data_IF_416258291193
#
_entry.id   IF_416258291193
#
_cell.length_a   1.000
_cell.length_b   1.000
_cell.length_c   1.000
_cell.angle_alpha   90.00
_cell.angle_beta   90.00
_cell.angle_gamma   90.00
#
_symmetry.space_group_name_H-M   'P 1'
#
loop_
_entity.id
_entity.type
_entity.pdbx_description
1 polymer ?
#
# COMPACT_ATOMS: atom_id res chain seq x y z
N UNK A 1 -4.54 8.01 15.36
CA UNK A 1 -3.87 6.95 16.78
C UNK A 1 -5.13 6.59 17.11
N UNK A 2 -6.41 6.93 18.31
CA UNK A 2 -7.11 7.34 18.59
C UNK A 2 -8.25 6.61 18.02
N UNK A 3 -8.77 6.91 16.43
CA UNK A 3 -9.90 6.75 15.70
C UNK A 3 -9.73 5.16 15.35
N UNK A 4 -8.23 5.06 14.48
CA UNK A 4 -7.85 3.83 14.50
C UNK A 4 -7.70 2.88 15.51
N UNK A 5 -7.58 3.04 16.88
CA UNK A 5 -7.71 2.38 17.69
C UNK A 5 -9.34 1.98 17.81
N UNK A 6 -9.75 2.85 17.91
CA UNK A 6 -11.67 2.68 17.84
C UNK A 6 -12.21 1.68 16.86
N UNK A 7 -11.65 1.72 16.04
CA UNK A 7 -12.47 1.34 14.69
C UNK A 7 -11.34 -0.22 14.89
N UNK A 8 -10.74 -0.44 15.22
CA UNK A 8 -9.59 -2.11 15.37
C UNK A 8 -10.41 -2.70 16.28
N UNK A 9 -10.66 -1.45 17.45
CA UNK A 9 -11.43 -2.67 18.43
C UNK A 9 -12.88 -2.96 18.34
N UNK A 10 -13.39 -2.00 17.71
CA UNK A 10 -14.80 -2.41 16.88
C UNK A 10 -14.71 -3.45 15.79
N UNK A 11 -13.98 -3.54 14.96
CA UNK A 11 -14.22 -4.22 14.40
C UNK A 11 -13.38 -6.28 14.53
N UNK A 12 -12.68 -5.63 15.98
CA UNK A 12 -12.38 -7.35 16.50
C UNK A 12 -13.81 -7.80 16.85
N UNK A 13 -14.57 -6.86 17.63
CA UNK A 13 -15.99 -7.38 18.07
C UNK A 13 -16.89 -7.57 16.70
N UNK A 14 -16.46 -6.96 15.94
CA UNK A 14 -17.71 -7.40 14.50
C UNK A 14 -18.19 -8.66 13.48
N UNK A 15 -18.79 -9.16 14.04
CA UNK A 15 -19.40 -10.47 13.76
C UNK A 15 -19.35 -11.89 14.63
N UNK A 16 -20.07 -12.89 14.17
CA UNK A 16 -19.57 -14.09 14.71
C UNK A 16 -18.60 -14.69 14.71
N UNK A 17 -17.73 -15.70 14.89
CA UNK A 17 -16.75 -16.64 15.15
C UNK A 17 -17.20 -17.83 13.54
N UNK A 18 -16.60 -17.88 13.06
CA UNK A 18 -16.91 -18.83 11.95
C UNK A 18 -17.53 -20.32 12.30
N UNK A 19 -17.45 -20.70 13.17
CA UNK A 19 -17.27 -21.89 14.05
C UNK A 19 -18.67 -21.72 14.66
N UNK A 20 -19.25 -20.43 15.04
CA UNK A 20 -20.54 -20.09 15.74
C UNK A 20 -21.43 -19.64 14.59
N UNK A 21 -21.40 -19.37 13.44
CA UNK A 21 -21.68 -18.94 12.35
C UNK A 21 -22.96 -20.29 11.40
N UNK A 22 -24.16 -20.17 12.00
CA UNK A 22 -25.01 -20.69 11.20
C UNK A 22 -25.20 -20.79 9.64
N UNK A 23 -24.72 -19.59 9.45
CA UNK A 23 -24.45 -19.63 7.35
C UNK A 23 -23.13 -20.09 7.56
N UNK A 24 -22.29 -19.81 7.63
CA UNK A 24 -21.01 -20.15 7.32
C UNK A 24 -21.15 -21.73 7.37
N UNK A 25 -21.59 -22.18 8.46
CA UNK A 25 -22.11 -24.04 8.94
C UNK A 25 -22.31 -24.71 7.83
N UNK A 26 -23.82 -23.85 7.66
CA UNK A 26 -24.57 -24.38 6.21
C UNK A 26 -24.17 -24.87 5.12
N UNK A 27 -23.14 -23.53 4.78
CA UNK A 27 -22.17 -23.00 3.58
C UNK A 27 -21.23 -24.43 3.25
N UNK A 28 -20.23 -25.15 4.42
CA UNK A 28 -19.41 -25.45 4.31
C UNK A 28 -19.83 -27.20 4.67
N UNK A 29 -21.28 -27.59 5.14
CA UNK A 29 -21.57 -28.84 5.29
C UNK A 29 -22.05 -29.42 3.88
N UNK A 30 -22.04 -28.42 2.93
CA UNK A 30 -21.94 -29.13 1.23
C UNK A 30 -20.43 -29.24 1.23
N UNK A 31 -20.22 -30.61 0.78
CA UNK A 31 -18.90 -31.40 0.28
C UNK A 31 -18.18 -30.17 -0.52
N UNK A 32 -18.85 -29.78 -1.72
CA UNK A 32 -18.09 -29.21 -2.46
C UNK A 32 -17.99 -27.91 -1.87
N UNK A 33 -18.61 -27.19 -1.56
CA UNK A 33 -17.76 -25.71 -0.88
C UNK A 33 -17.07 -25.73 0.19
N UNK A 34 -16.79 -27.23 0.59
CA UNK A 34 -16.27 -27.17 1.75
C UNK A 34 -14.64 -27.79 1.28
N UNK A 35 -14.67 -28.49 -0.05
CA UNK A 35 -13.61 -28.39 -0.56
C UNK A 35 -12.76 -27.09 -1.35
N UNK A 36 -13.88 -26.21 -1.95
CA UNK A 36 -13.32 -25.08 -1.96
C UNK A 36 -12.97 -24.25 -1.25
N UNK A 37 -13.56 -24.41 0.38
CA UNK A 37 -13.17 -23.31 1.59
C UNK A 37 -11.19 -23.69 2.34
N UNK A 38 -11.27 -25.37 1.70
CA UNK A 38 -10.20 -26.12 2.69
C UNK A 38 -9.77 -27.43 2.06
N UNK A 39 -9.96 -26.99 0.65
CA UNK A 39 -9.12 -28.49 -0.44
C UNK A 39 -8.02 -27.71 -1.49
N UNK A 40 -8.28 -26.35 -1.50
CA UNK A 40 -6.86 -25.99 -2.01
C UNK A 40 -6.16 -24.85 -1.78
N UNK A 41 -6.12 -24.82 0.33
CA UNK A 41 -5.03 -24.24 0.45
C UNK A 41 -3.45 -25.37 0.83
N UNK A 42 -2.50 -24.81 -0.03
CA UNK A 42 -1.49 -25.43 0.08
C UNK A 42 -0.52 -24.76 1.60
N UNK A 43 -1.16 -25.65 2.65
CA UNK A 43 -0.75 -25.19 4.01
C UNK A 43 0.69 -25.79 4.31
N UNK A 44 1.38 -24.60 4.94
CA UNK A 44 2.59 -24.45 5.25
C UNK A 44 2.77 -25.06 6.41
N UNK A 45 1.78 -25.37 7.12
CA UNK A 45 1.66 -26.38 8.33
C UNK A 45 2.55 -27.64 8.49
N UNK A 46 3.57 -27.49 9.11
CA UNK A 46 4.01 -28.84 8.23
C UNK A 46 4.96 -29.23 7.61
N UNK A 47 5.36 -28.27 6.56
CA UNK A 47 5.83 -28.11 5.67
C UNK A 47 7.66 -27.31 6.02
N UNK A 48 8.70 -28.04 5.85
CA UNK A 48 9.77 -27.55 5.62
C UNK A 48 10.31 -26.70 4.56
N UNK A 49 10.24 -25.55 4.39
CA UNK A 49 10.54 -24.17 3.83
C UNK A 49 11.99 -24.79 3.16
N UNK A 50 12.18 -24.76 1.60
CA UNK A 50 13.38 -24.30 1.06
C UNK A 50 14.42 -23.27 1.37
N UNK A 51 15.31 -23.74 1.67
CA UNK A 51 16.79 -22.30 2.08
C UNK A 51 16.69 -21.09 1.43
N UNK A 52 16.47 -21.78 0.13
CA UNK A 52 15.68 -20.37 -1.08
C UNK A 52 14.35 -19.31 -0.49
N UNK A 53 13.79 -19.89 0.38
CA UNK A 53 12.59 -18.88 0.57
C UNK A 53 13.39 -18.43 1.56
N UNK A 54 14.01 -18.63 2.43
CA UNK A 54 14.43 -18.23 3.32
C UNK A 54 15.52 -16.88 3.12
N UNK A 55 16.41 -17.20 2.13
CA UNK A 55 17.25 -16.25 1.56
C UNK A 55 16.80 -15.15 0.58
N UNK A 56 15.31 -15.56 0.23
CA UNK A 56 14.67 -14.51 -0.54
C UNK A 56 14.21 -13.29 0.82
N UNK A 57 13.39 -14.32 2.00
CA UNK A 57 12.93 -13.54 2.79
C UNK A 57 13.76 -12.32 3.20
N UNK A 58 15.00 -12.83 3.79
CA UNK A 58 16.13 -12.26 4.51
C UNK A 58 16.64 -10.87 3.45
N UNK A 59 16.68 -10.97 2.06
CA UNK A 59 16.89 -10.21 0.92
C UNK A 59 16.04 -9.09 0.41
N UNK A 60 14.83 -9.08 1.26
CA UNK A 60 13.70 -8.31 1.00
C UNK A 60 13.94 -7.43 2.81
N UNK A 61 13.85 -8.09 3.41
CA UNK A 61 13.82 -7.63 4.97
C UNK A 61 15.37 -6.50 5.01
N UNK A 62 16.32 -6.80 4.55
CA UNK A 62 17.36 -6.44 4.28
C UNK A 62 17.05 -5.23 3.52
N UNK A 63 16.44 -5.32 2.22
CA UNK A 63 16.17 -3.93 1.35
C UNK A 63 15.28 -3.31 2.28
N UNK A 64 14.33 -3.58 3.33
CA UNK A 64 13.47 -2.64 3.87
C UNK A 64 13.74 -1.96 5.01
N UNK A 65 15.06 -2.69 5.68
CA UNK A 65 15.76 -2.00 6.56
C UNK A 65 16.69 -0.68 5.86
N UNK A 66 17.54 -1.02 4.85
CA UNK A 66 18.31 -0.27 4.14
C UNK A 66 16.61 1.27 3.97
N UNK A 67 16.00 1.01 3.07
CA UNK A 67 14.75 1.69 2.49
C UNK A 67 14.95 2.64 3.88
N UNK A 68 14.63 2.18 4.71
CA UNK A 68 13.92 2.79 6.26
C UNK A 68 14.69 3.31 6.65
N UNK A 69 16.66 3.42 6.58
CA UNK A 69 17.23 4.20 6.83
C UNK A 69 17.42 5.11 6.14
N UNK A 70 17.46 5.51 4.74
CA UNK A 70 17.39 5.90 3.53
C UNK A 70 16.23 7.02 3.81
N UNK A 71 15.19 6.64 4.89
CA UNK A 71 14.02 7.21 4.62
C UNK A 71 14.28 7.94 6.26
N UNK A 72 14.77 7.45 7.64
CA UNK A 72 15.61 8.22 7.99
C UNK A 72 16.67 9.64 8.24
N UNK A 73 16.88 9.12 7.44
CA UNK A 73 18.17 10.22 7.39
C UNK A 73 18.28 10.08 6.02
N UNK A 74 17.55 12.09 5.45
CA UNK A 74 18.02 12.38 4.12
C UNK A 74 19.14 12.78 3.54
N UNK A 75 19.97 12.52 4.07
CA UNK A 75 21.63 12.88 3.43
C UNK A 75 22.17 11.55 3.06
N UNK A 76 21.88 10.83 3.48
CA UNK A 76 22.21 8.99 2.93
C UNK A 76 21.65 8.94 1.24
N UNK A 77 20.41 10.00 0.97
CA UNK A 77 19.37 9.24 -0.04
C UNK A 77 20.60 9.52 -1.05
N UNK A 78 20.84 8.56 -2.08
CA UNK A 78 21.67 9.03 -3.18
C UNK A 78 20.77 10.35 -3.84
N UNK A 79 21.67 11.35 -4.63
CA UNK A 79 21.81 12.53 -5.15
C UNK A 79 22.51 12.48 -6.24
N UNK A 80 21.82 13.59 -7.20
CA UNK A 80 21.75 13.15 -8.41
C UNK A 80 21.63 15.49 -9.23
N UNK A 81 22.83 15.54 -9.61
CA UNK A 81 22.83 17.19 -9.50
C UNK A 81 22.71 17.97 -8.60
N UNK A 82 23.51 17.38 -7.13
CA UNK A 82 23.44 17.86 -5.55
C UNK A 82 22.00 17.72 -4.79
N UNK A 83 20.71 17.44 -5.61
CA UNK A 83 19.45 17.05 -4.67
C UNK A 83 19.94 15.42 -4.66
N UNK A 84 18.84 15.30 -3.53
CA UNK A 84 18.78 14.07 -2.95
C UNK A 84 17.28 13.79 -3.74
N UNK A 85 17.32 12.29 -3.92
CA UNK A 85 16.06 11.62 -4.96
C UNK A 85 14.58 11.74 -3.30
N UNK A 86 13.75 12.08 -4.64
CA UNK A 86 12.48 11.87 -4.16
C UNK A 86 12.33 10.29 -3.43
N UNK A 87 11.52 10.42 -1.95
CA UNK A 87 11.47 8.84 -1.23
C UNK A 87 10.79 7.64 -2.30
N UNK A 88 9.72 8.31 -2.91
CA UNK A 88 9.30 7.62 -3.90
C UNK A 88 10.32 6.67 -5.15
N UNK A 89 11.47 7.61 -5.62
CA UNK A 89 12.23 6.86 -6.79
C UNK A 89 13.19 6.04 -6.16
N UNK A 90 13.80 6.52 -4.74
CA UNK A 90 14.36 5.73 -3.80
C UNK A 90 14.03 4.17 -3.66
N UNK A 91 12.63 4.24 -3.09
CA UNK A 91 11.90 2.70 -3.07
C UNK A 91 11.46 1.99 -3.82
N UNK A 92 11.64 2.78 -5.25
CA UNK A 92 11.20 2.11 -6.45
C UNK A 92 12.95 1.43 -7.02
N UNK A 93 13.58 1.81 -7.20
CA UNK A 93 14.99 1.18 -7.00
C UNK A 93 15.21 0.22 -6.25
N UNK A 94 15.40 0.56 -5.03
CA UNK A 94 15.41 -0.55 -3.86
C UNK A 94 14.83 -2.00 -4.05
N UNK A 95 13.52 -1.57 -4.36
CA UNK A 95 12.51 -2.44 -4.62
C UNK A 95 12.44 -3.47 -5.57
N UNK A 96 13.26 -2.53 -6.68
CA UNK A 96 13.30 -3.58 -8.02
C UNK A 96 14.41 -3.84 -8.09
N UNK A 97 15.63 -3.57 -7.83
CA UNK A 97 16.98 -4.28 -7.45
C UNK A 97 17.07 -5.90 -6.05
N UNK A 98 16.04 -5.47 -5.29
CA UNK A 98 15.61 -6.87 -4.57
C UNK A 98 15.17 -7.10 -4.84
N UNK A 99 14.04 -7.61 -5.61
CA UNK A 99 13.54 -8.56 -6.80
C UNK A 99 13.98 -9.09 -7.68
N UNK A 100 15.39 -7.75 -8.24
CA UNK A 100 15.91 -8.70 -9.28
C UNK A 100 17.37 -9.52 -8.41
N UNK A 101 17.60 -9.37 -7.33
CA UNK A 101 19.06 -9.98 -6.39
C UNK A 101 17.92 -11.39 -6.12
N UNK A 102 16.89 -11.16 -5.60
CA UNK A 102 16.45 -12.57 -5.22
C UNK A 102 16.12 -13.36 -6.17
N UNK A 103 15.73 -12.81 -7.59
CA UNK A 103 15.54 -14.17 -8.54
C UNK A 103 16.78 -14.87 -9.40
N UNK A 104 18.11 -13.67 -8.69
CA UNK A 104 19.42 -14.13 -9.26
C UNK A 104 19.61 -15.50 -8.07
N UNK A 105 19.66 -15.07 -7.30
CA UNK A 105 20.18 -15.50 -5.87
C UNK A 105 19.57 -17.17 -5.73
N UNK A 106 18.09 -16.75 -5.88
CA UNK A 106 17.03 -18.21 -5.72
C UNK A 106 17.11 -18.97 -7.00
N UNK A 107 17.38 -18.46 -8.15
CA UNK A 107 17.32 -18.55 -9.41
C UNK A 107 16.03 -19.30 -9.87
N UNK A 108 15.06 -18.44 -9.41
CA UNK A 108 13.58 -18.51 -9.27
C UNK A 108 13.54 -18.12 -11.29
N UNK A 109 12.34 -19.28 -11.43
CA UNK A 109 12.06 -18.95 -13.01
C UNK A 109 10.98 -17.63 -13.18
N UNK A 110 11.78 -16.66 -13.77
CA UNK A 110 10.75 -15.48 -13.66
C UNK A 110 8.96 -15.54 -14.67
N UNK A 111 9.20 -16.52 -15.46
CA UNK A 111 7.89 -16.85 -15.83
C UNK A 111 6.88 -17.28 -14.92
N UNK A 112 7.29 -18.19 -13.85
CA UNK A 112 6.42 -18.72 -12.93
C UNK A 112 5.76 -17.88 -12.06
N UNK A 113 6.35 -16.91 -11.79
CA UNK A 113 5.72 -15.37 -11.14
C UNK A 113 4.71 -15.10 -11.44
N UNK A 114 4.67 -14.46 -12.52
CA UNK A 114 3.64 -14.02 -13.51
C UNK A 114 2.43 -15.24 -13.32
N UNK A 115 2.52 -16.58 -13.40
CA UNK A 115 1.75 -17.30 -13.53
C UNK A 115 1.24 -17.58 -11.78
N UNK A 116 1.68 -17.18 -10.81
CA UNK A 116 1.10 -17.63 -9.61
C UNK A 116 -0.24 -16.91 -9.11
N UNK A 117 -1.25 -17.25 -8.67
CA UNK A 117 -2.82 -16.80 -8.06
C UNK A 117 -2.19 -15.45 -7.25
N UNK A 118 -1.20 -15.21 -6.63
CA UNK A 118 -1.14 -14.37 -5.48
C UNK A 118 -0.17 -12.98 -6.15
N UNK A 119 0.66 -13.64 -7.40
CA UNK A 119 1.12 -12.47 -8.42
C UNK A 119 0.06 -12.12 -9.39
N UNK A 120 -1.03 -12.57 -9.73
CA UNK A 120 -2.32 -12.18 -10.64
C UNK A 120 -3.09 -11.07 -9.79
N UNK A 121 -3.12 -11.91 -8.65
CA UNK A 121 -4.17 -11.08 -7.57
C UNK A 121 -3.80 -9.87 -7.04
N UNK A 122 -2.92 -10.00 -6.58
CA UNK A 122 -1.41 -8.50 -6.53
C UNK A 122 -1.63 -7.46 -8.04
N UNK A 123 -1.84 -7.74 -9.17
CA UNK A 123 -2.01 -7.33 -9.65
C UNK A 123 -3.39 -6.58 -10.83
N UNK A 124 -4.18 -7.69 -10.52
CA UNK A 124 -5.16 -6.70 -10.20
C UNK A 124 -5.80 -5.76 -9.32
N UNK A 125 -5.43 -5.85 -8.08
CA UNK A 125 -5.31 -4.81 -6.87
C UNK A 125 -4.85 -3.56 -7.18
N UNK A 126 -3.64 -3.87 -7.61
CA UNK A 126 -2.93 -2.38 -8.19
C UNK A 126 -3.30 -2.17 -8.89
N UNK A 127 -4.14 -2.00 -10.42
CA UNK A 127 -4.72 -1.67 -11.11
C UNK A 127 -6.17 -1.22 -10.71
N UNK A 128 -6.57 -1.76 -10.14
CA UNK A 128 -7.88 -1.45 -9.40
C UNK A 128 -7.66 -0.28 -8.89
N UNK A 129 -6.74 0.19 -7.57
CA UNK A 129 -6.57 0.80 -6.56
C UNK A 129 -5.95 2.18 -7.90
N UNK A 130 -5.36 1.93 -8.58
CA UNK A 130 -4.25 2.94 -9.11
C UNK A 130 -5.12 3.65 -10.56
N UNK A 131 -6.46 3.06 -11.19
CA UNK A 131 -7.15 3.33 -11.19
C UNK A 131 -7.95 4.61 -11.21
N UNK A 132 -8.87 4.29 -9.89
CA UNK A 132 -9.29 5.41 -8.82
C UNK A 132 -8.34 6.55 -8.31
N UNK A 133 -7.31 6.22 -7.86
CA UNK A 133 -6.11 7.02 -7.78
C UNK A 133 -5.83 8.48 -9.09
N UNK A 134 -5.80 7.46 -10.24
CA UNK A 134 -5.43 8.80 -11.99
C UNK A 134 -6.96 9.44 -11.81
N UNK A 135 -8.16 8.36 -12.01
CA UNK A 135 -9.42 9.08 -11.85
C UNK A 135 -9.35 10.70 -11.20
N UNK A 136 -9.20 10.15 -9.95
CA UNK A 136 -9.44 11.35 -8.64
C UNK A 136 -8.04 12.48 -9.49
N UNK A 137 -6.93 12.12 -9.22
CA UNK A 137 -6.15 13.07 -9.62
C UNK A 137 -5.90 13.51 -11.19
N UNK A 138 -6.76 13.26 -12.18
CA UNK A 138 -7.02 14.07 -13.13
C UNK A 138 -8.37 14.73 -12.94
N UNK A 139 -9.26 14.43 -11.62
CA UNK A 139 -10.84 15.56 -11.96
C UNK A 139 -10.15 16.54 -11.15
N UNK A 140 -8.91 15.89 -10.12
CA UNK A 140 -8.73 17.24 -9.13
C UNK A 140 -7.41 18.46 -10.16
N UNK A 141 -6.27 17.67 -11.45
CA UNK A 141 -6.01 18.45 -11.47
C UNK A 141 -6.69 19.59 -13.00
N UNK A 142 -7.43 18.83 -13.43
CA UNK A 142 -8.65 19.74 -14.25
C UNK A 142 -9.30 20.98 -13.49
N UNK A 143 -9.71 21.06 -11.89
CA UNK A 143 -10.24 21.95 -11.49
C UNK A 143 -9.73 22.53 -10.80
N UNK A 144 -8.26 22.53 -10.37
CA UNK A 144 -6.98 22.46 -9.11
C UNK A 144 -7.08 24.44 -8.91
N UNK A 145 -7.21 24.92 -10.51
CA UNK A 145 -7.53 26.30 -10.44
C UNK A 145 -8.83 27.05 -9.75
N UNK A 146 -10.11 26.67 -9.69
CA UNK A 146 -11.18 27.15 -8.95
C UNK A 146 -11.40 26.64 -7.22
N UNK A 147 -11.13 25.22 -7.52
CA UNK A 147 -10.88 24.69 -6.13
C UNK A 147 -9.88 25.63 -4.99
N UNK A 148 -8.83 26.44 -5.57
CA UNK A 148 -8.20 27.44 -4.66
C UNK A 148 -8.17 28.59 -5.22
N UNK A 149 -9.05 28.85 -5.72
CA UNK A 149 -9.94 30.32 -6.08
C UNK A 149 -11.04 30.13 -4.78
N UNK A 150 -11.78 29.30 -4.90
CA UNK A 150 -12.47 29.22 -3.61
C UNK A 150 -12.30 28.98 -1.89
N UNK A 151 -11.12 28.09 -2.22
CA UNK A 151 -10.81 27.68 -0.73
C UNK A 151 -9.82 29.03 -0.45
N UNK A 152 -9.43 29.45 -0.99
CA UNK A 152 -8.50 30.77 -0.86
C UNK A 152 -9.26 31.88 -0.78
N UNK A 153 -10.50 31.80 -1.24
CA UNK A 153 -11.34 33.23 -0.46
C UNK A 153 -12.01 32.81 0.50
N UNK A 154 -12.23 31.97 1.11
CA UNK A 154 -12.92 31.47 1.98
C UNK A 154 -11.69 31.50 3.49
N UNK A 155 -10.53 30.66 3.13
CA UNK A 155 -9.28 31.27 4.36
C UNK A 155 -9.00 32.77 4.67
N UNK A 156 -9.23 33.71 3.37
CA UNK A 156 -9.38 35.30 3.55
C UNK A 156 -10.00 35.77 4.75
N UNK A 157 -11.83 35.34 4.49
CA UNK A 157 -12.69 35.75 5.04
C UNK A 157 -12.34 35.16 6.60
N UNK A 158 -12.29 33.69 6.42
CA UNK A 158 -12.41 32.95 7.86
C UNK A 158 -10.66 32.35 7.95
N UNK A 159 -10.06 33.12 8.79
CA UNK A 159 -8.74 32.27 9.18
C UNK A 159 -8.72 31.30 9.50
N UNK A 160 -9.28 31.18 10.81
CA UNK A 160 -9.29 29.79 11.64
C UNK A 160 -10.02 28.40 10.51
N UNK A 161 -10.48 28.40 9.31
CA UNK A 161 -10.66 27.79 8.37
C UNK A 161 -9.57 27.20 7.42
N UNK A 162 -8.32 27.64 8.11
CA UNK A 162 -7.17 27.85 7.63
C UNK A 162 -7.13 25.77 7.35
N UNK A 163 -6.57 26.13 9.09
CA UNK A 163 -6.37 24.13 9.69
C UNK A 163 -7.53 22.96 8.82
N UNK A 164 -8.70 23.41 8.43
CA UNK A 164 -9.51 22.58 8.03
C UNK A 164 -9.40 22.51 5.76
N UNK A 165 -8.91 23.70 5.55
CA UNK A 165 -8.86 23.85 3.75
C UNK A 165 -7.11 23.16 4.07
N UNK A 166 -6.64 23.17 4.74
CA UNK A 166 -4.84 22.76 4.73
C UNK A 166 -5.24 21.51 4.68
N UNK A 167 -6.03 20.84 5.59
CA UNK A 167 -6.43 19.16 5.59
C UNK A 167 -6.66 18.48 4.71
N UNK A 168 -8.19 19.02 4.22
CA UNK A 168 -8.65 18.91 2.79
C UNK A 168 -7.51 18.71 1.75
N UNK A 169 -7.55 19.82 1.32
CA UNK A 169 -6.15 19.75 -0.24
C UNK A 169 -5.05 19.03 0.45
N UNK A 170 -4.90 18.76 1.55
CA UNK A 170 -3.31 18.01 2.01
C UNK A 170 -3.71 16.51 1.29
N UNK A 171 -4.77 16.13 1.76
CA UNK A 171 -5.29 14.74 1.22
C UNK A 171 -5.67 14.66 0.12
N UNK A 172 -6.59 15.82 -0.49
CA UNK A 172 -6.68 15.64 -2.17
C UNK A 172 -5.32 15.78 -3.11
N UNK A 173 -4.76 16.19 -2.70
CA UNK A 173 -3.22 16.60 -3.60
C UNK A 173 -2.33 15.26 -3.33
N UNK A 174 -2.56 14.84 -2.25
CA UNK A 174 -1.87 13.33 -1.53
C UNK A 174 -0.16 13.72 -1.16
N UNK A 175 0.02 15.12 -1.16
CA UNK A 175 0.95 16.05 -1.12
C UNK A 175 0.74 17.64 -0.14
N UNK A 176 1.85 17.36 0.88
CA UNK A 176 1.08 18.24 2.40
C UNK A 176 2.29 19.56 2.15
N UNK A 177 3.48 19.36 1.27
CA UNK A 177 4.02 20.65 0.84
C UNK A 177 3.61 21.05 -0.74
N UNK A 178 2.89 20.63 -1.23
CA UNK A 178 2.18 21.16 -2.46
C UNK A 178 0.51 21.76 -1.78
N UNK A 179 0.30 20.93 -1.23
CA UNK A 179 -1.11 21.99 -0.45
C UNK A 179 -0.84 22.99 0.47
N UNK A 180 0.35 23.64 0.98
CA UNK A 180 1.10 24.94 0.92
C UNK A 180 1.36 25.49 0.61
N UNK A 181 1.54 25.01 -0.86
CA UNK A 181 2.17 26.07 -1.36
C UNK A 181 0.92 26.45 -2.68
N UNK A 182 -0.31 25.51 -2.42
CA UNK A 182 -1.56 25.89 -3.31
C UNK A 182 -2.51 27.02 -2.47
N UNK A 183 -2.08 27.75 -1.22
CA UNK A 183 -2.64 28.05 -0.24
C UNK A 183 -2.16 29.28 -0.35
N UNK A 184 -1.07 29.48 -0.19
CA UNK A 184 -0.31 30.88 0.22
C UNK A 184 0.01 31.33 -1.24
#
# INVERSE_FOLDING_TARGET
LLGILAIGIFSWFRGKDLDKDEAFQAFIAIPENRHYVYGDTATLLDKKLPTSNWIAMWIFLASIAVVALLGAFSELRPAFDGKPLSMVLVIQMFMLLSGALIIIITKTNPASISKNEVFRSGMIAIVAVYGIAWMAETMFGAHMTEIKGVLGEMVKEYPWAYAIVLLLVSKFVNSQAAALAAIV
#
